data_IF_842587731425
#
_entry.id   IF_842587731425
#
_cell.length_a   1.000
_cell.length_b   1.000
_cell.length_c   1.000
_cell.angle_alpha   90.00
_cell.angle_beta   90.00
_cell.angle_gamma   90.00
#
_symmetry.space_group_name_H-M   'P 1'
#
loop_
_entity.id
_entity.type
_entity.pdbx_description
1 polymer ?
#
# COMPACT_ATOMS: atom_id res chain seq x y z
N UNK A 1 7.67 -35.67 9.69
CA UNK A 1 6.39 -34.89 10.32
C UNK A 1 7.51 -33.54 9.94
N UNK A 2 6.90 -33.02 8.25
CA UNK A 2 7.21 -31.68 8.12
C UNK A 2 6.38 -30.77 8.62
N UNK A 3 7.21 -29.63 9.48
CA UNK A 3 6.40 -28.60 10.16
C UNK A 3 7.09 -27.18 9.24
N UNK A 4 5.91 -26.45 8.98
CA UNK A 4 6.07 -25.06 8.61
C UNK A 4 6.18 -23.78 10.00
N UNK A 5 7.18 -23.06 9.72
CA UNK A 5 6.72 -21.74 11.13
C UNK A 5 6.60 -21.08 10.53
N UNK A 6 6.29 -19.80 11.06
CA UNK A 6 5.82 -18.34 10.48
C UNK A 6 7.23 -17.93 10.42
N UNK A 7 7.18 -17.14 9.43
CA UNK A 7 7.90 -16.18 9.30
C UNK A 7 8.49 -14.94 10.37
N UNK A 8 9.31 -14.63 11.04
CA UNK A 8 9.98 -13.11 11.72
C UNK A 8 10.15 -12.19 10.50
N UNK A 9 9.94 -11.27 10.69
CA UNK A 9 10.16 -10.38 10.06
C UNK A 9 11.37 -9.43 10.18
N UNK A 10 12.28 -9.13 9.73
CA UNK A 10 13.08 -8.81 10.69
C UNK A 10 13.85 -7.69 9.42
N UNK A 11 14.22 -6.46 10.20
CA UNK A 11 14.83 -5.42 9.66
C UNK A 11 16.26 -5.73 8.23
N UNK A 12 16.08 -5.56 6.55
CA UNK A 12 17.30 -5.88 5.89
C UNK A 12 18.46 -5.84 6.41
N UNK A 13 18.17 -4.45 7.06
CA UNK A 13 20.07 -4.16 7.27
C UNK A 13 19.56 -3.54 9.04
N UNK A 14 20.76 -4.05 9.77
CA UNK A 14 20.66 -3.43 11.19
C UNK A 14 20.88 -1.93 11.33
N UNK A 15 21.07 -1.10 10.21
CA UNK A 15 21.63 -0.12 10.44
C UNK A 15 20.62 1.11 10.09
N UNK A 16 20.05 0.66 9.03
CA UNK A 16 18.99 1.28 7.94
C UNK A 16 17.45 0.67 8.67
N UNK A 17 17.34 -0.47 8.92
CA UNK A 17 16.13 -1.03 9.11
C UNK A 17 15.12 -1.16 8.12
N UNK A 18 13.91 -1.47 7.92
CA UNK A 18 12.83 -1.75 6.97
C UNK A 18 13.06 0.05 5.90
N UNK A 19 12.89 -0.56 4.81
CA UNK A 19 13.06 0.20 4.05
C UNK A 19 11.36 1.20 3.61
N UNK A 20 10.16 0.66 3.94
CA UNK A 20 9.23 1.66 4.73
C UNK A 20 8.67 0.69 5.36
N UNK A 21 8.20 1.65 6.47
CA UNK A 21 8.12 1.68 8.15
C UNK A 21 6.20 0.93 7.82
N UNK A 22 5.44 1.04 6.77
CA UNK A 22 4.34 0.72 6.54
C UNK A 22 4.37 -1.05 5.94
N UNK A 23 5.11 -0.74 5.62
CA UNK A 23 5.45 -2.46 4.56
C UNK A 23 6.88 -2.99 4.84
N UNK A 24 6.78 -4.62 5.80
CA UNK A 24 8.39 -4.72 5.83
C UNK A 24 8.98 -4.99 4.85
N UNK A 25 7.65 -5.90 3.23
CA UNK A 25 8.60 -6.28 2.66
C UNK A 25 9.19 -5.67 1.75
N UNK A 26 8.65 -4.15 1.87
CA UNK A 26 9.13 -3.10 0.74
C UNK A 26 10.46 -2.94 0.07
N UNK A 27 11.25 -2.98 -0.81
CA UNK A 27 12.90 -3.30 -1.08
C UNK A 27 12.80 -1.87 -1.98
N UNK A 28 12.07 -1.48 -2.64
CA UNK A 28 12.18 0.21 -3.06
C UNK A 28 11.12 0.69 -3.66
N UNK A 29 11.01 1.26 -4.22
CA UNK A 29 10.30 2.70 -4.75
C UNK A 29 9.72 3.48 -3.94
N UNK A 30 8.59 4.11 -4.29
CA UNK A 30 7.99 5.46 -3.35
C UNK A 30 7.66 5.30 -1.77
N UNK A 31 7.92 5.26 -0.96
CA UNK A 31 7.89 5.17 0.42
C UNK A 31 6.32 5.34 0.70
N UNK A 32 5.85 4.74 2.26
CA UNK A 32 4.92 5.22 2.94
C UNK A 32 3.21 4.10 1.63
N UNK A 33 2.21 4.86 2.82
CA UNK A 33 1.05 4.35 2.02
C UNK A 33 0.56 5.18 1.15
N UNK A 34 1.19 6.39 1.02
CA UNK A 34 0.17 7.51 0.34
C UNK A 34 1.60 8.29 -0.31
N UNK A 35 1.19 8.30 -1.71
CA UNK A 35 2.08 9.43 -2.70
C UNK A 35 1.15 11.04 -3.22
N UNK A 36 1.50 11.97 -2.37
CA UNK A 36 0.55 13.28 -2.94
C UNK A 36 1.53 14.03 -4.26
N UNK A 37 1.15 14.27 -4.99
CA UNK A 37 1.67 15.13 -6.21
C UNK A 37 1.15 16.27 -6.60
N UNK A 38 1.28 17.35 -7.14
CA UNK A 38 0.69 18.47 -8.05
C UNK A 38 1.10 18.04 -9.60
N UNK A 39 -0.07 18.23 -10.26
CA UNK A 39 0.33 18.07 -12.01
C UNK A 39 0.55 19.07 -12.65
N UNK A 40 0.18 19.96 -12.21
CA UNK A 40 0.12 21.44 -12.79
C UNK A 40 0.42 22.59 -12.43
N UNK A 41 1.02 23.53 -12.86
CA UNK A 41 1.26 25.24 -12.48
C UNK A 41 0.15 26.12 -12.33
N UNK A 42 -0.68 25.97 -13.60
CA UNK A 42 -1.89 27.09 -13.62
C UNK A 42 -3.09 26.92 -13.59
N UNK A 43 -3.38 25.47 -13.01
CA UNK A 43 -4.62 24.78 -12.75
C UNK A 43 -3.97 23.21 -12.20
N UNK A 44 -4.47 23.58 -10.37
CA UNK A 44 -3.32 22.60 -9.69
C UNK A 44 -4.17 21.46 -9.90
N UNK A 45 -4.39 20.06 -10.58
CA UNK A 45 -4.98 19.55 -10.09
C UNK A 45 -3.84 18.53 -8.89
N UNK A 46 -4.55 17.59 -8.40
CA UNK A 46 -3.80 16.81 -7.33
C UNK A 46 -4.12 15.42 -7.76
N UNK A 47 -2.46 14.55 -7.61
CA UNK A 47 -2.70 13.21 -7.43
C UNK A 47 -2.41 12.68 -6.61
N UNK A 48 -3.53 11.88 -6.44
CA UNK A 48 -2.96 11.22 -5.12
C UNK A 48 -3.08 9.28 -5.37
N UNK A 49 -1.99 8.46 -4.90
CA UNK A 49 -1.85 7.59 -4.81
C UNK A 49 -1.89 6.75 -3.48
N UNK A 50 -2.71 5.60 -3.23
CA UNK A 50 -2.95 4.92 -1.82
C UNK A 50 -3.03 3.37 -2.21
N UNK A 51 -1.71 3.32 -1.06
CA UNK A 51 -1.87 1.62 -0.92
C UNK A 51 -3.32 0.93 -0.16
N UNK A 52 -4.10 -0.03 -0.37
CA UNK A 52 -4.94 -0.26 0.22
C UNK A 52 -5.49 -1.46 0.43
N UNK A 53 -3.99 -2.71 0.35
CA UNK A 53 -4.40 -4.19 -0.15
C UNK A 53 -5.44 -4.87 0.19
N UNK A 54 -5.74 -5.68 -0.45
CA UNK A 54 -7.20 -6.09 -0.87
C UNK A 54 -8.32 -5.48 -1.21
N UNK A 55 -8.20 -4.35 -1.24
CA UNK A 55 -9.03 -3.23 -2.44
C UNK A 55 -9.08 -3.61 -3.46
N UNK A 56 -11.05 -3.82 -3.83
CA UNK A 56 -10.30 -4.46 -5.40
C UNK A 56 -11.44 -3.03 -6.55
N UNK A 57 -11.01 -3.43 -7.53
CA UNK A 57 -12.08 -2.36 -8.37
C UNK A 57 -13.65 -1.98 -8.52
N UNK A 58 -14.16 -2.96 -7.33
CA UNK A 58 -15.56 -2.59 -7.09
C UNK A 58 -16.39 -1.28 -6.83
N UNK A 59 -16.36 -0.31 -7.29
CA UNK A 59 -17.36 0.89 -7.26
C UNK A 59 -18.04 0.94 -5.80
N UNK A 60 -18.40 -0.09 -4.96
CA UNK A 60 -18.70 -0.06 -3.82
C UNK A 60 -18.07 -0.72 -2.66
N UNK A 61 -16.97 -0.55 -3.06
CA UNK A 61 -15.73 -1.16 -2.17
C UNK A 61 -15.21 0.32 -1.68
N UNK A 62 -15.01 1.26 -2.52
CA UNK A 62 -14.36 2.69 -2.02
C UNK A 62 -15.36 4.03 -2.46
N UNK A 63 -15.21 4.80 -1.28
CA UNK A 63 -16.62 5.74 -1.28
C UNK A 63 -15.38 6.84 -1.05
N UNK A 64 -15.44 7.90 -1.60
CA UNK A 64 -14.63 9.62 -1.50
C UNK A 64 -15.52 9.73 -2.03
N UNK A 65 -15.71 11.36 -0.83
CA UNK A 65 -16.31 12.42 -0.54
C UNK A 65 -15.63 13.84 -0.07
N UNK A 66 -15.83 14.83 -0.59
CA UNK A 66 -15.63 16.59 -0.04
C UNK A 66 -16.28 16.90 0.87
N UNK A 67 -16.00 17.48 1.70
CA UNK A 67 -16.66 17.41 2.69
C UNK A 67 -17.08 19.05 2.51
N UNK A 68 -17.95 19.71 2.72
CA UNK A 68 -18.87 21.07 2.82
C UNK A 68 -17.92 22.37 2.76
N UNK A 69 -16.80 21.83 3.45
CA UNK A 69 -15.43 23.23 3.25
C UNK A 69 -14.71 23.34 1.73
N UNK A 70 -15.05 21.88 1.06
CA UNK A 70 -14.42 21.95 -0.03
C UNK A 70 -13.05 21.51 0.08
N UNK A 71 -12.21 21.36 1.10
CA UNK A 71 -10.91 21.28 1.91
C UNK A 71 -10.57 20.28 1.93
N UNK A 72 -11.57 19.58 2.08
CA UNK A 72 -10.67 17.71 2.54
C UNK A 72 -11.82 16.92 2.21
N UNK A 73 -11.03 15.99 1.63
CA UNK A 73 -10.91 14.71 0.88
C UNK A 73 -11.17 13.68 1.90
N UNK A 74 -12.45 12.91 1.70
CA UNK A 74 -12.42 11.65 2.84
C UNK A 74 -12.34 10.79 2.29
N UNK A 75 -11.56 9.30 2.42
CA UNK A 75 -11.68 8.44 1.67
C UNK A 75 -11.78 7.10 2.34
N UNK A 76 -12.68 6.73 2.24
CA UNK A 76 -13.56 5.31 3.13
C UNK A 76 -13.12 3.61 1.95
N UNK A 77 -12.55 2.74 2.21
CA UNK A 77 -12.00 1.53 1.40
C UNK A 77 -12.49 0.35 2.40
N UNK A 78 -13.35 -0.76 1.50
CA UNK A 78 -13.51 -1.97 1.76
C UNK A 78 -12.84 -3.06 1.39
N UNK A 79 -11.69 -3.83 1.84
CA UNK A 79 -10.97 -4.82 1.73
C UNK A 79 -11.81 -6.25 2.44
N UNK A 80 -12.47 -6.82 1.72
CA UNK A 80 -13.66 -8.44 2.11
C UNK A 80 -12.32 -9.47 1.95
N UNK A 81 -12.93 -10.35 2.80
CA UNK A 81 -12.34 -11.65 2.63
C UNK A 81 -12.51 -12.46 1.60
N UNK A 82 -11.61 -12.13 0.77
CA UNK A 82 -11.32 -13.07 -0.70
C UNK A 82 -11.06 -14.36 -0.70
N UNK A 83 -10.66 -14.95 0.34
CA UNK A 83 -10.22 -16.67 1.03
C UNK A 83 -10.75 -17.20 2.09
N UNK A 84 -11.20 -17.82 2.23
CA UNK A 84 -11.76 -18.58 3.46
C UNK A 84 -10.46 -18.51 4.75
N UNK A 85 -9.30 -18.55 4.38
CA UNK A 85 -8.75 -18.29 5.36
C UNK A 85 -8.10 -17.02 5.79
N UNK A 86 -8.67 -15.88 5.19
CA UNK A 86 -8.24 -14.54 5.61
C UNK A 86 -8.89 -14.32 6.93
N UNK A 87 -8.72 -13.48 7.82
CA UNK A 87 -8.64 -13.25 9.24
C UNK A 87 -9.94 -12.59 9.24
N UNK A 88 -10.08 -11.31 8.68
CA UNK A 88 -11.47 -10.68 8.44
C UNK A 88 -11.24 -9.79 7.68
N UNK A 89 -12.26 -9.02 6.70
CA UNK A 89 -12.21 -8.22 6.05
C UNK A 89 -11.24 -6.72 7.13
N UNK A 90 -10.95 -5.86 6.48
CA UNK A 90 -10.27 -4.71 6.38
C UNK A 90 -11.19 -3.05 6.17
N UNK A 91 -11.36 -2.38 6.99
CA UNK A 91 -11.69 -1.25 6.31
C UNK A 91 -10.58 0.13 6.53
N UNK A 92 -10.85 0.96 5.89
CA UNK A 92 -9.44 1.96 5.56
C UNK A 92 -10.44 3.10 5.76
N UNK A 93 -9.80 4.20 6.68
CA UNK A 93 -10.24 5.34 6.88
C UNK A 93 -8.89 6.68 6.34
N UNK A 94 -9.19 7.49 5.64
CA UNK A 94 -8.15 8.48 5.54
C UNK A 94 -8.75 9.82 5.55
N UNK A 95 -7.81 10.83 5.21
CA UNK A 95 -8.04 11.96 4.70
C UNK A 95 -7.54 12.90 4.27
N UNK A 96 -7.41 13.84 3.23
CA UNK A 96 -6.66 14.75 2.78
C UNK A 96 -6.90 15.94 2.81
N UNK A 97 -6.01 16.83 3.48
CA UNK A 97 -6.55 18.54 3.51
C UNK A 97 -5.91 19.43 2.74
N UNK A 98 -6.18 20.47 1.87
CA UNK A 98 -5.63 21.19 0.90
C UNK A 98 -4.68 21.69 1.97
N UNK A 99 -3.43 22.17 1.36
CA UNK A 99 -2.27 23.19 2.57
C UNK A 99 -2.18 24.46 2.10
N UNK A 100 -2.96 24.74 0.89
CA UNK A 100 -2.98 26.16 0.74
C UNK A 100 -4.48 26.72 1.14
N UNK A 101 -4.34 27.95 1.06
CA UNK A 101 -5.77 28.90 1.51
C UNK A 101 -6.44 29.53 0.27
N UNK A 102 -5.73 28.87 -0.96
CA UNK A 102 -6.09 30.01 -2.21
C UNK A 102 -6.87 28.90 -3.11
N UNK A 103 -7.38 27.36 -2.90
CA UNK A 103 -7.91 26.89 -3.81
C UNK A 103 -8.92 26.15 -2.87
N UNK A 104 -9.87 25.81 -3.84
CA UNK A 104 -11.30 24.52 -3.16
C UNK A 104 -11.30 23.22 -4.00
N UNK A 105 -11.50 22.16 -3.48
CA UNK A 105 -11.84 20.82 -4.56
C UNK A 105 -13.00 20.99 -4.85
N UNK A 106 -12.50 21.20 -6.57
CA UNK A 106 -13.68 21.67 -7.45
C UNK A 106 -14.75 20.19 -7.91
N UNK A 107 -13.63 18.81 -8.15
CA UNK A 107 -13.76 17.48 -8.62
C UNK A 107 -13.20 16.71 -8.06
N UNK A 108 -13.59 15.36 -8.01
CA UNK A 108 -12.49 13.79 -8.06
C UNK A 108 -12.75 13.50 -9.08
N UNK A 109 -11.57 12.94 -9.95
CA UNK A 109 -12.08 11.89 -11.33
C UNK A 109 -12.99 10.54 -10.40
N UNK A 110 -12.96 9.80 -11.36
CA UNK A 110 -13.89 8.25 -10.60
C UNK A 110 -12.40 7.82 -10.36
N UNK A 111 -12.62 7.13 -9.13
CA UNK A 111 -11.59 6.26 -8.39
C UNK A 111 -11.30 5.13 -9.16
N UNK A 112 -9.79 5.17 -9.17
CA UNK A 112 -9.14 3.94 -10.32
C UNK A 112 -8.85 3.34 -8.98
N UNK A 113 -8.80 1.67 -8.95
CA UNK A 113 -8.15 1.27 -8.09
C UNK A 113 -7.97 -0.27 -9.04
N UNK A 114 -6.49 -0.62 -8.62
CA UNK A 114 -5.99 -1.52 -9.39
C UNK A 114 -4.80 -2.34 -8.44
N UNK A 115 -5.15 -3.91 -8.05
CA UNK A 115 -3.76 -4.68 -6.93
C UNK A 115 -4.45 -3.60 -5.94
N UNK A 116 -4.97 -3.28 -5.01
CA UNK A 116 -5.39 -2.57 -3.89
C UNK A 116 -4.48 -1.28 -4.28
N UNK A 117 -4.44 -1.06 -4.78
CA UNK A 117 -3.89 0.53 -5.07
C UNK A 117 -4.74 1.46 -5.80
N UNK A 118 -5.49 2.67 -4.93
CA UNK A 118 -5.94 3.49 -5.48
C UNK A 118 -5.53 5.10 -5.85
N UNK A 119 -5.71 5.63 -6.57
CA UNK A 119 -5.58 6.44 -8.15
C UNK A 119 -6.44 7.67 -7.66
N UNK A 120 -6.19 8.74 -7.21
CA UNK A 120 -7.13 9.51 -7.46
C UNK A 120 -6.87 10.78 -8.24
N UNK A 121 -7.74 11.34 -8.81
CA UNK A 121 -7.61 12.61 -9.86
C UNK A 121 -7.98 14.13 -9.28
N UNK A 122 -7.83 15.00 -8.54
CA UNK A 122 -8.53 15.81 -7.43
C UNK A 122 -8.44 17.33 -8.40
N UNK A 123 -9.63 17.76 -8.74
CA UNK A 123 -9.07 19.29 -9.12
C UNK A 123 -9.59 20.21 -8.10
N UNK A 124 -9.05 21.07 -8.50
CA UNK A 124 -8.67 21.90 -7.53
C UNK A 124 -9.20 23.77 -8.31
N UNK A 125 -9.76 24.69 -7.77
CA UNK A 125 -9.96 26.22 -8.47
C UNK A 125 -9.57 27.08 -7.37
N UNK A 126 -8.82 27.92 -8.10
CA UNK A 126 -8.69 28.89 -7.18
C UNK A 126 -9.77 29.62 -6.22
N UNK A 127 -9.46 30.43 -4.97
CA UNK A 127 -10.97 30.98 -4.98
C UNK A 127 -10.37 32.55 -5.11
N UNK A 128 -11.58 33.32 -5.50
CA UNK A 128 -10.89 34.46 -5.84
C UNK A 128 -11.55 35.13 -4.20
N UNK A 129 -10.49 35.53 -3.74
CA UNK A 129 -10.40 36.54 -2.71
C UNK A 129 -10.33 37.68 -3.30
N UNK A 130 -10.97 38.86 -2.72
CA UNK A 130 -11.10 39.88 -3.60
C UNK A 130 -10.15 41.04 -3.92
N UNK A 131 -8.69 40.48 -3.73
CA UNK A 131 -7.63 41.44 -4.14
C UNK A 131 -7.28 41.39 -5.64
N UNK A 132 -6.36 41.98 -6.25
CA UNK A 132 -5.65 42.21 -7.44
C UNK A 132 -5.13 40.63 -7.78
N UNK A 133 -5.54 39.90 -9.04
CA UNK A 133 -4.99 39.47 -9.64
C UNK A 133 -3.08 39.35 -9.27
N UNK A 134 -2.57 39.35 -8.18
CA UNK A 134 -1.04 39.20 -8.29
C UNK A 134 -0.37 38.07 -8.86
N UNK A 135 0.25 37.89 -10.22
CA UNK A 135 0.45 36.90 -11.12
C UNK A 135 2.14 36.09 -9.98
N UNK A 136 2.17 36.79 -8.36
CA UNK A 136 2.72 36.35 -7.73
C UNK A 136 2.27 35.33 -6.68
N UNK A 137 1.11 34.79 -6.52
CA UNK A 137 0.54 34.28 -5.74
C UNK A 137 1.28 32.66 -5.55
N UNK A 138 0.96 32.43 -6.97
CA UNK A 138 1.46 31.01 -8.07
C UNK A 138 3.09 30.87 -7.52
N UNK A 139 3.97 31.42 -8.00
CA UNK A 139 5.29 31.86 -7.33
C UNK A 139 5.75 31.49 -6.07
N UNK A 140 4.59 32.26 -5.64
CA UNK A 140 4.74 31.77 -3.60
C UNK A 140 4.58 30.19 -3.59
N UNK A 141 3.60 30.15 -3.85
CA UNK A 141 3.17 28.56 -3.41
C UNK A 141 4.14 27.55 -3.57
N UNK A 142 5.14 27.49 -4.36
CA UNK A 142 5.94 26.97 -5.09
C UNK A 142 7.23 26.77 -4.28
N UNK A 143 7.60 28.21 -3.17
CA UNK A 143 7.91 28.31 -2.32
C UNK A 143 7.97 28.41 -0.81
N UNK A 144 6.91 28.07 -0.55
CA UNK A 144 6.09 27.87 0.86
C UNK A 144 5.90 26.23 0.92
N UNK A 145 6.80 25.69 0.83
CA UNK A 145 7.55 24.56 1.77
C UNK A 145 8.57 24.86 2.47
N UNK A 146 8.50 25.61 3.41
CA UNK A 146 9.38 25.80 4.74
C UNK A 146 8.76 24.28 5.69
N UNK A 147 7.54 23.34 5.26
CA UNK A 147 7.75 22.32 6.20
C UNK A 147 7.79 21.11 5.42
N UNK A 148 8.58 21.01 4.63
CA UNK A 148 9.43 19.74 3.70
C UNK A 148 10.06 19.05 4.91
N UNK A 149 10.52 19.65 5.55
CA UNK A 149 11.95 20.01 6.54
C UNK A 149 12.07 18.48 7.24
N UNK A 150 11.00 17.51 7.69
CA UNK A 150 11.34 16.32 8.08
C UNK A 150 9.81 15.99 7.49
N UNK A 151 9.84 14.92 6.37
CA UNK A 151 9.25 13.61 6.41
C UNK A 151 9.72 13.07 7.40
N UNK A 152 8.90 12.64 8.01
CA UNK A 152 9.01 11.42 9.09
C UNK A 152 10.01 10.23 8.39
N UNK A 153 10.88 9.94 8.72
CA UNK A 153 11.54 8.52 8.37
C UNK A 153 10.94 7.79 8.61
N UNK A 154 10.81 7.92 6.64
CA UNK A 154 10.01 6.98 6.21
C UNK A 154 10.42 5.28 6.12
N UNK A 155 11.29 5.16 7.06
CA UNK A 155 12.41 4.07 7.23
C UNK A 155 12.76 4.07 8.45
N UNK A 156 13.14 2.58 8.80
CA UNK A 156 13.52 2.52 10.34
C UNK A 156 13.01 0.71 11.06
N UNK A 157 13.56 0.93 12.65
CA UNK A 157 13.74 -0.26 12.63
C UNK A 157 12.40 -0.86 13.38
N UNK A 158 11.07 -0.44 13.62
CA UNK A 158 9.85 -0.84 14.14
C UNK A 158 8.84 -0.90 12.66
N UNK A 159 8.62 -1.99 12.24
CA UNK A 159 7.23 -1.99 11.36
C UNK A 159 5.71 -0.83 12.55
N UNK A 160 5.33 0.24 11.37
CA UNK A 160 4.36 0.24 11.94
C UNK A 160 2.90 -0.26 11.53
N UNK A 161 2.07 -0.23 11.81
CA UNK A 161 0.50 -0.45 11.39
C UNK A 161 0.19 0.65 10.23
N UNK A 162 -0.71 -0.07 9.30
CA UNK A 162 -1.55 0.88 8.03
C UNK A 162 -1.59 2.03 8.56
N UNK A 163 -1.59 3.23 8.08
CA UNK A 163 -2.09 4.23 9.19
C UNK A 163 -3.86 5.05 8.44
N UNK A 164 -4.16 3.99 7.33
CA UNK A 164 -5.20 4.22 6.87
C UNK A 164 -5.97 3.41 7.38
N UNK A 165 -5.80 2.47 8.05
CA UNK A 165 -6.52 1.19 8.56
C UNK A 165 -7.49 1.37 9.62
N UNK A 166 -8.42 1.19 9.62
CA UNK A 166 -9.46 1.58 10.94
C UNK A 166 -10.32 0.43 11.43
N UNK A 167 -10.29 -0.27 10.51
CA UNK A 167 -11.00 -1.80 11.01
C UNK A 167 -9.81 -3.14 10.65
N UNK A 168 -9.73 -4.30 11.26
CA UNK A 168 -8.88 -5.74 10.90
C UNK A 168 -7.68 -5.81 11.33
N UNK A 169 -7.09 -6.48 10.79
CA UNK A 169 -5.57 -6.96 10.76
C UNK A 169 -4.94 -6.39 10.57
N UNK A 170 -4.01 -5.35 11.65
CA UNK A 170 -2.71 -4.40 11.47
C UNK A 170 -1.67 -4.91 10.49
N UNK A 171 -1.36 -5.81 10.40
CA UNK A 171 -0.10 -6.98 10.07
C UNK A 171 -0.32 -6.65 9.03
N UNK A 172 0.61 -6.57 7.92
CA UNK A 172 1.11 -6.58 6.32
C UNK A 172 1.41 -8.42 6.13
N UNK A 173 1.14 -9.02 7.40
CA UNK A 173 1.79 -10.95 7.26
C UNK A 173 0.42 -11.41 8.54
N UNK A 174 0.14 -12.18 7.35
CA UNK A 174 -0.77 -13.32 8.33
C UNK A 174 -0.13 -15.04 8.14
N UNK A 175 0.23 -15.50 8.97
CA UNK A 175 -0.07 -17.01 9.00
C UNK A 175 -1.09 -17.99 9.90
N UNK A 176 -1.20 -18.98 9.24
CA UNK A 176 -2.07 -19.73 9.48
C UNK A 176 -2.05 -21.42 9.24
N UNK A 177 -1.57 -22.00 10.68
CA UNK A 177 -1.79 -23.58 10.79
C UNK A 177 -3.25 -24.48 9.68
N UNK A 178 -3.08 -24.79 8.57
CA UNK A 178 -3.76 -25.62 7.98
C UNK A 178 -3.95 -27.43 8.70
N UNK A 179 -5.46 -27.68 8.15
CA UNK A 179 -5.32 -29.26 8.47
C UNK A 179 -4.10 -29.86 7.50
N UNK A 180 -3.66 -31.22 8.07
CA UNK A 180 -2.74 -32.02 6.90
C UNK A 180 -1.45 -31.11 7.29
N UNK A 181 -1.04 -30.40 8.06
CA UNK A 181 0.48 -29.71 8.27
C UNK A 181 0.53 -28.69 7.13
N UNK A 182 -0.55 -28.45 6.70
CA UNK A 182 -0.03 -27.11 5.24
C UNK A 182 -0.18 -25.96 6.12
N UNK A 183 0.15 -24.78 5.25
CA UNK A 183 0.16 -23.97 6.20
C UNK A 183 -0.66 -22.95 5.11
N UNK A 184 -1.41 -21.61 5.39
CA UNK A 184 -1.90 -20.41 4.69
C UNK A 184 -0.98 -19.43 5.44
N UNK A 185 -0.52 -18.32 4.51
CA UNK A 185 0.33 -17.13 4.57
C UNK A 185 -0.19 -16.04 3.66
N UNK A 186 -0.25 -14.84 4.39
CA UNK A 186 -1.02 -13.95 3.33
C UNK A 186 0.40 -12.38 3.60
N UNK A 187 0.11 -12.06 2.91
CA UNK A 187 1.47 -10.97 2.74
C UNK A 187 0.60 -9.82 1.70
N UNK A 188 0.69 -8.70 2.03
CA UNK A 188 0.49 -7.31 1.59
C UNK A 188 1.35 -6.81 0.93
N UNK A 189 1.56 -6.99 -1.11
CA UNK A 189 1.78 -6.25 -1.96
C UNK A 189 1.36 -5.46 -2.80
N UNK A 190 0.58 -4.22 -2.26
CA UNK A 190 -0.19 -3.38 -3.01
C UNK A 190 0.25 -3.22 -4.72
N UNK A 191 -0.14 -3.21 -5.33
CA UNK A 191 0.09 -3.36 -6.92
C UNK A 191 1.22 -4.36 -7.80
N UNK A 192 1.40 -5.22 -6.90
CA UNK A 192 1.44 -6.72 -7.47
C UNK A 192 0.44 -7.09 -8.08
N UNK A 193 0.67 -8.05 -8.92
CA UNK A 193 -0.54 -8.38 -9.74
C UNK A 193 -0.16 -10.26 -9.94
N UNK A 194 -1.21 -11.19 -10.00
CA UNK A 194 -0.51 -12.41 -10.33
C UNK A 194 0.61 -13.15 -11.07
N UNK A 195 0.92 -12.19 -12.48
CA UNK A 195 1.66 -12.27 -13.37
C UNK A 195 3.15 -11.63 -12.94
N UNK A 196 2.83 -10.83 -11.61
CA UNK A 196 4.34 -9.69 -11.61
C UNK A 196 5.23 -10.65 -9.91
N UNK A 197 4.35 -11.58 -9.56
CA UNK A 197 4.85 -12.37 -8.70
C UNK A 197 5.95 -13.72 -9.09
N UNK A 198 6.98 -14.03 -8.08
CA UNK A 198 7.96 -14.96 -7.78
C UNK A 198 8.01 -15.55 -6.52
N UNK A 199 7.91 -17.09 -6.26
CA UNK A 199 7.60 -17.74 -5.05
C UNK A 199 8.91 -18.95 -5.31
N UNK A 200 9.70 -18.94 -4.60
CA UNK A 200 11.11 -20.13 -4.54
C UNK A 200 10.87 -20.68 -3.10
N UNK A 201 11.50 -21.51 -3.33
CA UNK A 201 11.58 -22.69 -2.34
C UNK A 201 13.12 -22.76 -2.34
N UNK A 202 14.45 -21.92 -0.88
CA UNK A 202 15.76 -21.88 -1.34
C UNK A 202 15.82 -22.34 0.50
N UNK A 203 16.99 -22.65 1.00
CA UNK A 203 17.79 -22.26 2.19
C UNK A 203 17.18 -23.02 3.13
N UNK A 204 15.67 -23.75 3.28
CA UNK A 204 14.90 -24.13 3.96
C UNK A 204 13.46 -22.47 4.28
N UNK A 205 13.67 -22.14 3.42
CA UNK A 205 12.33 -20.67 3.92
C UNK A 205 11.72 -20.82 2.09
N UNK A 206 10.37 -20.15 1.94
CA UNK A 206 9.48 -19.96 1.02
C UNK A 206 10.05 -18.60 1.13
N UNK A 207 10.68 -18.39 -0.41
CA UNK A 207 11.06 -16.47 -0.54
C UNK A 207 9.60 -15.98 -1.82
N UNK A 208 9.25 -14.97 -1.40
CA UNK A 208 8.49 -14.16 -2.22
C UNK A 208 8.62 -12.97 -2.70
N UNK A 209 9.15 -12.59 -4.20
CA UNK A 209 9.00 -11.55 -4.75
C UNK A 209 8.23 -10.99 -5.59
N UNK A 210 7.88 -9.46 -5.37
CA UNK A 210 6.72 -9.17 -6.41
C UNK A 210 6.99 -7.64 -6.73
N UNK A 211 6.81 -7.54 -7.75
CA UNK A 211 7.24 -5.79 -8.56
C UNK A 211 5.81 -5.35 -8.58
N UNK A 212 5.46 -4.17 -8.56
CA UNK A 212 4.34 -3.24 -8.72
C UNK A 212 4.82 -2.26 -9.83
N UNK A 213 4.46 -2.28 -10.80
CA UNK A 213 5.27 -1.42 -12.04
C UNK A 213 3.82 0.30 -11.77
N UNK A 214 4.66 1.23 -12.53
CA UNK A 214 4.45 2.59 -12.40
C UNK A 214 2.84 2.26 -12.97
N UNK A 215 2.25 3.03 -12.77
CA UNK A 215 0.86 3.52 -13.63
C UNK A 215 0.09 5.19 -13.14
N UNK A 216 -0.22 5.34 -14.29
CA UNK A 216 -0.60 6.51 -14.20
C UNK A 216 0.48 8.22 -13.70
N UNK A 217 0.14 8.44 -12.63
CA UNK A 217 1.03 9.39 -12.44
C UNK A 217 2.07 8.83 -11.24
N UNK A 218 2.22 7.90 -10.76
CA UNK A 218 2.76 7.24 -9.82
C UNK A 218 4.19 7.74 -10.07
N UNK A 219 4.86 8.01 -8.96
CA UNK A 219 6.69 8.70 -8.74
C UNK A 219 7.57 7.44 -9.54
N UNK A 220 6.80 6.49 -9.38
CA UNK A 220 7.79 5.09 -9.72
C UNK A 220 6.73 3.55 -9.25
N UNK A 221 7.92 2.30 -9.65
CA UNK A 221 7.22 1.33 -9.28
C UNK A 221 7.64 0.73 -8.06
N UNK A 222 6.82 -0.42 -7.44
CA UNK A 222 7.97 -0.95 -6.28
C UNK A 222 8.49 -2.59 -6.63
N UNK A 223 8.92 -2.89 -5.38
CA UNK A 223 9.57 -4.23 -5.15
C UNK A 223 9.39 -4.75 -3.69
N UNK A 224 8.84 -5.88 -3.67
CA UNK A 224 8.71 -6.43 -2.92
C UNK A 224 9.65 -8.20 -2.27
N UNK A 225 10.09 -7.97 -1.49
CA UNK A 225 11.22 -9.19 -1.05
C UNK A 225 10.43 -9.54 0.71
N UNK A 226 9.94 -10.98 0.63
CA UNK A 226 9.22 -11.71 1.63
C UNK A 226 10.09 -12.99 1.99
N UNK A 227 10.15 -13.59 3.45
CA UNK A 227 10.00 -14.54 3.57
C UNK A 227 8.88 -14.86 4.28
N UNK A 228 8.04 -15.97 3.29
CA UNK A 228 6.92 -16.20 4.15
C UNK A 228 6.83 -16.95 5.05
N UNK A 229 7.67 -18.54 4.86
CA UNK A 229 7.26 -19.56 5.85
C UNK A 229 8.89 -19.78 6.00
N UNK A 230 9.17 -20.66 7.20
CA UNK A 230 10.18 -21.17 7.53
C UNK A 230 10.26 -22.57 7.35
N UNK A 231 11.34 -23.80 6.65
CA UNK A 231 10.92 -25.09 6.75
C UNK A 231 11.30 -25.65 7.82
N UNK A 232 11.54 -26.82 8.57
CA UNK A 232 11.41 -27.88 9.31
C UNK A 232 12.45 -28.78 8.77
N UNK A 233 13.24 -29.03 9.55
CA UNK A 233 14.26 -30.38 9.08
C UNK A 233 13.62 -31.47 8.36
N UNK A 234 12.36 -31.72 8.63
CA UNK A 234 11.64 -33.11 7.72
C UNK A 234 11.03 -32.65 6.26
N UNK A 235 11.49 -30.89 5.91
CA UNK A 235 10.60 -30.69 4.21
C UNK A 235 11.66 -30.54 3.92
N UNK A 236 13.52 -30.80 4.14
CA UNK A 236 14.53 -30.52 3.23
C UNK A 236 14.30 -32.33 2.55
N UNK A 237 14.16 -33.36 2.58
CA UNK A 237 13.46 -34.56 2.24
C UNK A 237 12.51 -34.79 1.19
N UNK A 238 12.08 -33.77 1.16
CA UNK A 238 10.19 -33.66 -0.06
C UNK A 238 10.37 -31.80 -0.17
N UNK A 239 10.59 -31.79 -1.10
CA UNK A 239 10.38 -30.09 -1.61
C UNK A 239 8.93 -30.17 -1.02
N UNK A 240 8.25 -28.96 -0.40
CA UNK A 240 7.12 -28.48 0.18
C UNK A 240 6.23 -27.95 -1.79
N UNK A 241 5.22 -28.40 -2.11
CA UNK A 241 4.32 -28.01 -3.26
C UNK A 241 3.65 -26.50 -2.33
N UNK A 242 4.26 -25.53 -3.20
CA UNK A 242 3.64 -24.14 -2.80
C UNK A 242 2.51 -23.78 -4.18
N UNK A 243 0.95 -23.21 -3.85
CA UNK A 243 0.53 -22.59 -4.77
C UNK A 243 0.12 -21.17 -4.18
N UNK A 244 0.22 -20.30 -4.91
CA UNK A 244 -0.27 -19.34 -4.52
C UNK A 244 -1.63 -18.44 -5.82
N UNK A 245 -2.32 -17.43 -5.03
CA UNK A 245 -2.43 -16.56 -5.65
C UNK A 245 -2.31 -15.26 -5.19
N UNK A 246 -2.74 -14.33 -6.28
CA UNK A 246 -2.77 -12.63 -5.92
C UNK A 246 -3.51 -12.23 -6.19
N UNK A 247 -4.29 -11.47 -5.14
CA UNK A 247 -5.72 -10.61 -5.95
C UNK A 247 -5.54 -8.95 -4.90
N UNK A 248 -6.15 -7.98 -5.93
CA UNK A 248 -5.81 -6.79 -5.12
C UNK A 248 -4.38 -6.47 -4.20
N UNK A 249 -3.90 -6.86 -4.49
CA UNK A 249 -2.08 -6.54 -4.36
C UNK A 249 -1.76 -7.63 -2.85
N UNK A 250 -3.11 -8.41 -2.61
CA UNK A 250 -2.36 -9.56 -1.60
C UNK A 250 -1.98 -10.65 -2.22
N UNK A 251 -1.03 -11.17 -1.73
CA UNK A 251 -0.52 -12.62 -1.86
C UNK A 251 -1.12 -13.61 -1.18
N UNK A 252 -1.58 -14.55 -1.47
CA UNK A 252 -2.25 -15.28 -0.30
C UNK A 252 -1.44 -16.95 -0.84
N UNK A 253 -0.84 -17.75 0.08
CA UNK A 253 -0.20 -19.20 -0.25
C UNK A 253 -0.58 -20.15 0.24
N UNK A 254 -0.32 -21.10 -0.65
CA UNK A 254 -0.93 -22.19 0.70
C UNK A 254 0.35 -22.87 0.43
N UNK A 255 1.22 -23.60 1.20
CA UNK A 255 2.35 -23.90 1.31
C UNK A 255 1.90 -25.86 1.95
N UNK A 256 2.00 -26.64 0.92
CA UNK A 256 1.55 -28.27 1.57
C UNK A 256 2.93 -29.12 2.28
N UNK A 257 3.13 -29.83 2.74
CA UNK A 257 4.23 -31.19 2.38
C UNK A 257 4.38 -32.05 1.27
N UNK A 258 5.50 -32.05 0.94
CA UNK A 258 5.90 -32.70 -0.37
C UNK A 258 5.97 -34.15 -0.23
#
# INVERSE_FOLDING_TARGET
MVCFYPATHLPQSSAEGFYALNNPFQTNGPKWFCEKKWLGIEVPDMYLRLDLPGVGPDPDDVDVSVVDSKRVLIIKALAPCLNINDSSPRSYETYFRLDCHCCEISSVDNPQVTHGVLRLLVSTTPINIGGSPDDDIHSRLLRLDPDADQEPELSGQIVEPHPGLSEGPASAYEYKQLLGDSVYVRLDMPGVSDVDINVDTVNKRVDVVGEAPTVSHDSGGRSYSAVAAHLGLGALITPPRVEHNVENGVVRLFIHPG
#
